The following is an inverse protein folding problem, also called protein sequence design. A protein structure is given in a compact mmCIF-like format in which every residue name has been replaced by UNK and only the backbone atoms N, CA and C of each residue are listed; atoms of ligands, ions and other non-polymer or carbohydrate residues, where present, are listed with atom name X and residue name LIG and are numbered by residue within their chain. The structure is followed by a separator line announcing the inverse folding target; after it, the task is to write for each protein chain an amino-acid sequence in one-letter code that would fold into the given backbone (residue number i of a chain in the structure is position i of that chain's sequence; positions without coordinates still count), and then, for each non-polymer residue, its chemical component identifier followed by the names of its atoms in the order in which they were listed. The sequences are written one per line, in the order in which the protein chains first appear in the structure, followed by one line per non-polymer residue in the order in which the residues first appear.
data_IF_287702972121
#
_entry.id   IF_287702972121
#
_cell.length_a   1.000
_cell.length_b   1.000
_cell.length_c   1.000
_cell.angle_alpha   90.00
_cell.angle_beta   90.00
_cell.angle_gamma   90.00
#
_symmetry.space_group_name_H-M   'P 1'
#
loop_
_entity.id
_entity.type
_entity.pdbx_description
1 polymer ?
#
# COMPACT_ATOMS: atom_id res chain seq x y z
N UNK A 1 21.58 20.55 -7.83
CA UNK A 1 22.35 19.07 -8.11
C UNK A 1 21.89 18.05 -7.55
N UNK A 2 20.91 17.33 -7.77
CA UNK A 2 20.22 16.25 -6.92
C UNK A 2 21.36 15.38 -7.47
N UNK A 3 21.85 14.39 -6.27
CA UNK A 3 22.73 13.13 -6.74
C UNK A 3 21.96 12.02 -6.45
N UNK A 4 21.65 11.71 -7.38
CA UNK A 4 20.90 10.13 -7.42
C UNK A 4 22.47 8.73 -7.33
N UNK A 5 21.68 8.24 -5.72
CA UNK A 5 22.88 7.25 -5.74
C UNK A 5 22.05 6.19 -5.79
N UNK A 6 22.71 5.12 -7.66
CA UNK A 6 21.91 3.73 -7.60
C UNK A 6 22.81 2.85 -6.42
N UNK A 7 22.01 2.41 -5.97
CA UNK A 7 23.11 1.03 -5.44
C UNK A 7 22.94 -0.48 -5.59
N UNK A 8 23.27 -1.04 -6.63
CA UNK A 8 23.03 -2.36 -6.90
C UNK A 8 23.67 -3.68 -5.64
N UNK A 9 22.57 -3.86 -5.21
CA UNK A 9 22.81 -5.03 -3.77
C UNK A 9 22.22 -6.30 -4.37
N UNK A 10 23.44 -7.64 -4.51
CA UNK A 10 23.02 -8.76 -4.76
C UNK A 10 23.08 -9.19 -3.37
N UNK A 11 22.45 -9.77 -3.39
CA UNK A 11 22.04 -11.16 -2.20
C UNK A 11 23.63 -11.92 -1.53
N UNK A 12 23.73 -11.81 -0.36
CA UNK A 12 24.33 -13.10 0.45
C UNK A 12 24.17 -13.01 1.66
N UNK A 13 23.62 -14.30 1.79
CA UNK A 13 23.72 -14.84 3.12
C UNK A 13 24.80 -14.67 4.57
N UNK A 14 23.67 -14.55 5.89
CA UNK A 14 24.04 -15.28 7.17
C UNK A 14 25.96 -14.63 7.24
N UNK A 15 25.33 -14.44 8.59
CA UNK A 15 26.46 -14.75 10.24
C UNK A 15 25.81 -14.01 11.33
N UNK A 16 25.17 -14.96 12.27
CA UNK A 16 24.81 -14.46 13.51
C UNK A 16 25.86 -14.05 14.49
N UNK A 17 26.36 -13.30 15.07
CA UNK A 17 27.53 -12.56 15.96
C UNK A 17 26.32 -11.64 16.64
N UNK A 18 26.43 -11.77 17.88
CA UNK A 18 26.12 -11.08 18.64
C UNK A 18 26.95 -10.02 19.19
N UNK A 19 27.26 -8.98 18.79
CA UNK A 19 28.38 -7.71 19.26
C UNK A 19 27.40 -6.34 20.04
N UNK A 20 27.88 -5.92 20.76
CA UNK A 20 26.67 -5.52 21.58
C UNK A 20 26.58 -3.90 20.82
N UNK A 21 25.60 -3.86 21.22
CA UNK A 21 24.96 -2.06 20.53
C UNK A 21 25.25 -1.10 20.88
N UNK A 22 26.47 -0.80 19.98
CA UNK A 22 26.57 0.41 19.75
C UNK A 22 25.32 0.70 18.72
N UNK A 23 24.84 2.06 19.54
CA UNK A 23 23.93 3.37 18.69
C UNK A 23 24.92 3.47 17.58
N UNK A 24 24.20 2.89 16.31
CA UNK A 24 24.46 2.98 15.23
C UNK A 24 23.81 3.85 14.77
N UNK A 25 24.21 5.20 14.39
CA UNK A 25 23.25 6.11 13.56
C UNK A 25 22.68 5.57 12.40
N UNK A 26 21.19 5.45 12.43
CA UNK A 26 20.71 4.71 11.54
C UNK A 26 20.71 5.73 10.11
N UNK A 27 21.52 5.06 9.53
CA UNK A 27 21.71 5.47 8.17
C UNK A 27 20.25 5.34 7.18
N UNK A 28 20.63 6.24 5.98
CA UNK A 28 19.40 6.25 5.28
C UNK A 28 19.16 5.07 4.82
N UNK A 29 20.14 4.48 4.50
CA UNK A 29 19.92 2.51 4.00
C UNK A 29 19.38 1.87 5.13
N UNK A 30 19.68 2.16 5.89
CA UNK A 30 19.32 1.12 7.24
C UNK A 30 18.17 1.25 7.63
N UNK A 31 17.52 2.45 7.64
CA UNK A 31 16.08 3.48 7.44
C UNK A 31 15.48 2.65 6.08
N UNK A 32 15.89 2.87 5.19
CA UNK A 32 15.02 1.80 3.79
C UNK A 32 14.69 0.68 4.14
N UNK A 33 15.84 -0.09 4.65
CA UNK A 33 15.83 -1.54 4.72
C UNK A 33 14.65 -2.24 6.04
N UNK A 34 14.95 -1.38 6.65
CA UNK A 34 13.62 -1.55 7.96
C UNK A 34 12.28 -0.92 7.20
N UNK A 35 11.95 -0.26 6.82
CA UNK A 35 10.95 0.29 6.60
C UNK A 35 10.23 -0.44 4.70
N UNK A 36 11.17 -1.07 3.78
CA UNK A 36 10.67 -1.49 3.03
C UNK A 36 10.35 -3.22 3.86
N UNK A 37 11.22 -3.86 4.33
CA UNK A 37 10.58 -4.93 4.86
C UNK A 37 9.18 -5.12 5.59
N UNK A 38 9.58 -3.93 7.05
CA UNK A 38 8.27 -3.51 8.00
C UNK A 38 6.64 -3.50 6.68
N UNK A 39 7.40 -2.95 5.11
CA UNK A 39 5.79 -2.53 4.48
C UNK A 39 5.90 -4.02 3.87
N UNK A 40 6.67 -4.97 3.64
CA UNK A 40 6.29 -6.19 3.03
C UNK A 40 5.58 -7.05 3.68
N UNK A 41 6.20 -7.04 4.98
CA UNK A 41 5.44 -7.94 5.90
C UNK A 41 3.78 -7.71 6.70
N UNK A 42 3.18 -6.42 6.63
CA UNK A 42 2.50 -5.87 6.85
C UNK A 42 1.15 -6.05 5.68
N UNK A 43 1.94 -5.42 4.39
CA UNK A 43 0.97 -6.05 3.42
C UNK A 43 1.26 -7.31 2.54
N UNK A 44 2.06 -8.41 3.47
CA UNK A 44 2.25 -9.94 2.56
C UNK A 44 2.41 -9.68 1.44
N UNK A 45 3.60 -8.88 1.18
CA UNK A 45 3.78 -8.50 -0.44
C UNK A 45 4.62 -9.52 -0.93
N UNK A 46 4.76 -10.52 -1.93
CA UNK A 46 5.28 -11.48 -2.62
C UNK A 46 6.27 -10.27 -3.76
N UNK A 47 7.38 -9.75 -4.06
CA UNK A 47 7.88 -8.69 -4.48
C UNK A 47 9.32 -9.70 -5.47
N UNK A 48 9.23 -11.04 -5.46
CA UNK A 48 10.52 -11.94 -6.09
C UNK A 48 9.83 -11.60 -7.73
N UNK A 49 8.39 -11.47 -7.82
CA UNK A 49 7.79 -11.00 -9.66
C UNK A 49 8.84 -9.93 -10.15
N UNK A 50 9.00 -8.95 -9.47
CA UNK A 50 9.46 -7.33 -9.48
C UNK A 50 10.83 -7.37 -9.45
N UNK A 51 11.60 -7.49 -10.99
CA UNK A 51 12.59 -7.25 -11.40
C UNK A 51 13.40 -6.13 -11.02
N UNK A 52 12.61 -5.05 -10.66
CA UNK A 52 13.37 -3.87 -10.65
C UNK A 52 12.62 -2.96 -8.77
N UNK A 53 13.36 -2.06 -8.00
CA UNK A 53 13.51 -1.57 -6.57
C UNK A 53 13.76 -0.37 -6.57
N UNK A 54 13.51 0.66 -6.49
CA UNK A 54 13.17 1.80 -5.74
C UNK A 54 12.60 2.54 -4.34
N UNK A 55 13.44 2.92 -3.71
CA UNK A 55 13.51 3.56 -2.58
C UNK A 55 13.54 5.10 -2.68
N UNK A 56 12.74 6.27 -2.08
CA UNK A 56 12.79 7.45 -2.22
C UNK A 56 12.05 8.13 -0.55
N UNK A 57 13.39 8.82 0.12
CA UNK A 57 12.47 9.60 1.27
C UNK A 57 12.42 10.82 0.87
N UNK A 58 11.01 11.35 1.55
CA UNK A 58 10.51 12.74 1.16
C UNK A 58 10.24 13.35 2.64
N UNK A 59 10.75 14.18 2.84
CA UNK A 59 10.42 15.33 4.11
C UNK A 59 9.15 16.13 3.19
N UNK A 60 8.12 15.93 3.88
CA UNK A 60 6.86 16.37 3.88
C UNK A 60 6.51 17.35 5.01
N UNK A 61 5.79 18.41 4.88
CA UNK A 61 5.39 19.19 5.95
C UNK A 61 4.96 18.44 7.21
N UNK A 62 3.90 17.56 7.29
CA UNK A 62 3.44 16.76 8.32
C UNK A 62 4.28 15.75 8.43
N UNK A 63 4.64 14.76 7.93
CA UNK A 63 5.74 14.10 8.42
C UNK A 63 6.50 13.21 7.14
N UNK A 64 7.57 13.19 7.56
CA UNK A 64 8.51 12.06 6.68
C UNK A 64 7.48 11.26 5.72
N UNK A 65 7.85 10.68 4.54
CA UNK A 65 7.32 9.31 3.92
C UNK A 65 8.29 9.17 2.78
N UNK A 66 8.11 7.80 3.05
CA UNK A 66 9.21 6.86 2.25
C UNK A 66 8.13 6.72 1.20
N UNK A 67 8.28 6.43 -0.45
CA UNK A 67 7.90 6.09 -1.07
C UNK A 67 8.52 4.78 -1.67
N UNK A 68 7.85 3.98 -1.97
CA UNK A 68 8.44 2.44 -2.44
C UNK A 68 8.01 1.81 -3.61
N UNK A 69 8.78 1.75 -4.37
CA UNK A 69 8.61 1.56 -5.90
C UNK A 69 9.13 0.04 -6.20
N UNK A 70 8.28 -0.65 -6.78
CA UNK A 70 8.84 -2.01 -7.38
C UNK A 70 8.35 -2.12 -8.88
N UNK A 71 9.32 -2.61 -9.80
CA UNK A 71 8.38 -2.80 -11.11
C UNK A 71 8.60 -3.99 -11.64
N UNK A 72 7.82 -5.36 -12.60
CA UNK A 72 8.86 -6.16 -13.57
C UNK A 72 7.46 -6.82 -14.15
N UNK A 73 7.57 -7.70 -15.05
CA UNK A 73 6.34 -8.20 -15.30
C UNK A 73 5.36 -8.35 -15.46
N UNK A 74 5.18 -8.49 -13.44
CA UNK A 74 3.72 -8.43 -12.82
C UNK A 74 2.81 -7.35 -12.81
N UNK A 75 4.21 -6.12 -13.39
CA UNK A 75 3.39 -4.74 -13.07
C UNK A 75 4.48 -3.90 -12.87
N UNK A 76 3.68 -3.04 -11.77
CA UNK A 76 3.87 -2.17 -11.15
C UNK A 76 3.42 -2.35 -9.39
N UNK A 77 4.38 -1.60 -8.27
CA UNK A 77 3.58 -1.48 -7.47
C UNK A 77 4.35 -0.43 -6.85
N UNK A 78 3.73 0.59 -5.94
CA UNK A 78 3.95 1.90 -5.25
C UNK A 78 3.39 1.91 -4.16
N UNK A 79 4.09 1.56 -2.65
CA UNK A 79 3.60 2.29 -1.51
C UNK A 79 4.56 3.27 -0.96
N UNK A 80 3.48 4.45 -0.09
CA UNK A 80 4.10 5.60 0.56
C UNK A 80 3.49 4.95 2.10
N UNK A 81 4.54 5.05 3.08
CA UNK A 81 4.69 4.36 4.45
C UNK A 81 5.28 5.61 4.95
N UNK A 82 4.72 6.21 6.38
CA UNK A 82 5.86 7.34 7.49
C UNK A 82 6.78 5.99 7.90
N UNK A 83 7.68 6.56 8.67
CA UNK A 83 8.96 5.78 9.30
C UNK A 83 8.37 5.15 10.36
N UNK A 84 7.39 5.39 11.19
CA UNK A 84 6.97 4.00 11.85
C UNK A 84 6.36 3.08 10.94
N UNK A 85 5.73 2.76 9.95
CA UNK A 85 5.36 2.08 9.24
C UNK A 85 4.28 2.16 8.84
N UNK A 86 3.71 2.97 9.09
CA UNK A 86 2.09 3.16 8.85
C UNK A 86 2.13 3.42 7.20
N UNK A 87 0.94 2.96 6.48
CA UNK A 87 0.95 2.78 5.24
C UNK A 87 -0.14 4.35 4.87
N UNK A 88 0.19 4.79 3.98
CA UNK A 88 -0.58 5.94 3.63
C UNK A 88 -0.81 5.81 2.31
N UNK A 89 -0.41 5.30 1.31
CA UNK A 89 -0.71 5.08 0.42
C UNK A 89 -0.45 3.50 -0.44
N UNK A 90 -1.54 2.63 -1.11
CA UNK A 90 -0.48 1.94 -1.70
C UNK A 90 -1.51 1.51 -3.16
N UNK A 91 -0.94 1.42 -4.31
CA UNK A 91 -1.38 1.46 -5.70
C UNK A 91 -0.27 0.64 -6.36
N UNK A 92 -1.47 -0.71 -6.72
CA UNK A 92 -0.72 -1.84 -7.59
C UNK A 92 -1.05 -1.65 -9.15
N UNK A 93 -0.45 -1.84 -10.23
CA UNK A 93 -0.89 -1.72 -11.78
C UNK A 93 -0.56 -3.20 -11.99
N UNK A 94 -1.16 -4.12 -12.49
CA UNK A 94 -0.78 -5.27 -13.08
C UNK A 94 -1.16 -5.30 -14.37
N UNK A 95 -0.22 -6.03 -15.41
CA UNK A 95 -0.38 -5.94 -17.11
C UNK A 95 -1.30 -6.74 -17.56
N UNK A 96 -1.64 -7.94 -16.57
CA UNK A 96 -2.97 -8.94 -16.73
C UNK A 96 -4.38 -8.37 -16.92
N UNK A 97 -4.38 -7.19 -16.08
CA UNK A 97 -5.64 -6.75 -15.96
C UNK A 97 -6.25 -6.04 -17.56
N UNK A 98 -5.41 -5.69 -18.25
CA UNK A 98 -5.86 -5.19 -19.51
C UNK A 98 -6.09 -5.78 -20.46
N UNK A 99 -5.71 -7.35 -20.43
CA UNK A 99 -5.39 -8.17 -21.63
C UNK A 99 -6.90 -8.52 -22.41
N UNK A 100 -8.07 -7.97 -20.99
CA UNK A 100 -9.62 -8.24 -21.18
C UNK A 100 -10.45 -7.49 -21.54
N UNK A 101 -10.29 -6.20 -21.45
CA UNK A 101 -10.48 -5.01 -21.80
C UNK A 101 -11.23 -5.45 -23.60
N UNK A 102 -12.02 -6.09 -23.88
CA UNK A 102 -12.42 -6.61 -24.98
C UNK A 102 -13.35 -5.06 -25.74
N UNK A 103 -12.90 -4.38 -26.55
CA UNK A 103 -13.30 -3.32 -27.28
C UNK A 103 -14.69 -3.79 -27.91
N UNK A 104 -15.78 -2.73 -26.84
CA UNK A 104 -16.87 -2.64 -27.62
C UNK A 104 -18.16 -3.23 -26.65
N UNK A 105 -18.13 -3.86 -25.53
CA UNK A 105 -19.17 -4.27 -25.15
C UNK A 105 -18.95 -3.03 -23.65
N UNK A 106 -19.64 -3.01 -22.81
CA UNK A 106 -20.24 -2.40 -21.39
C UNK A 106 -19.83 -3.83 -20.55
N UNK A 107 -18.81 -3.49 -20.12
CA UNK A 107 -18.58 -4.90 -19.47
C UNK A 107 -19.44 -4.51 -17.98
N UNK A 108 -20.45 -5.24 -17.51
CA UNK A 108 -20.86 -5.07 -16.12
C UNK A 108 -19.47 -5.95 -15.20
N UNK A 109 -19.57 -5.06 -13.70
CA UNK A 109 -19.14 -5.24 -12.91
C UNK A 109 -18.86 -6.77 -12.75
N UNK A 110 -17.58 -7.59 -12.96
CA UNK A 110 -17.98 -9.03 -13.10
C UNK A 110 -17.33 -9.20 -11.69
N UNK A 111 -18.24 -9.27 -10.62
CA UNK A 111 -17.76 -9.79 -9.08
C UNK A 111 -18.82 -9.84 -8.14
N UNK A 112 -18.72 -10.64 -7.02
CA UNK A 112 -19.73 -10.02 -5.78
C UNK A 112 -18.92 -8.68 -4.93
N UNK A 113 -20.04 -7.81 -4.93
CA UNK A 113 -19.91 -6.50 -4.06
C UNK A 113 -19.80 -7.07 -3.08
N UNK A 114 -20.26 -7.85 -1.74
CA UNK A 114 -19.85 -8.62 -0.77
C UNK A 114 -18.17 -8.88 -0.73
N UNK A 115 -18.11 -10.22 -1.49
CA UNK A 115 -16.24 -10.62 -1.44
C UNK A 115 -15.52 -9.40 -1.77
N UNK A 116 -15.63 -8.34 -2.42
CA UNK A 116 -14.94 -7.16 -2.73
C UNK A 116 -15.24 -6.35 -1.27
N UNK A 117 -16.01 -6.40 -0.45
CA UNK A 117 -15.74 -5.81 0.62
C UNK A 117 -15.31 -6.46 1.57
N UNK A 118 -15.45 -7.75 1.49
CA UNK A 118 -14.45 -8.44 2.35
C UNK A 118 -13.14 -8.23 2.08
N UNK A 119 -12.56 -8.63 1.15
CA UNK A 119 -11.58 -8.11 0.76
C UNK A 119 -10.79 -6.73 1.12
N UNK A 120 -11.67 -5.48 0.84
CA UNK A 120 -11.56 -4.75 1.34
C UNK A 120 -11.12 -4.19 3.08
N UNK A 121 -12.11 -5.37 3.79
CA UNK A 121 -11.82 -5.18 5.31
C UNK A 121 -10.45 -5.71 5.61
N UNK A 122 -9.98 -6.82 4.92
CA UNK A 122 -9.06 -7.75 5.14
C UNK A 122 -7.64 -7.21 4.90
N UNK A 123 -8.25 -5.75 3.74
CA UNK A 123 -6.54 -5.24 3.61
C UNK A 123 -6.70 -4.03 5.04
N UNK A 124 -7.60 -3.38 4.82
CA UNK A 124 -7.96 -2.19 6.17
C UNK A 124 -7.62 -2.73 7.23
N UNK A 125 -7.58 -4.27 7.73
CA UNK A 125 -7.28 -5.13 9.15
C UNK A 125 -5.54 -4.90 9.64
N UNK A 126 -5.00 -4.77 8.03
CA UNK A 126 -3.40 -4.97 7.87
C UNK A 126 -2.96 -3.83 8.08
N UNK A 127 -3.23 -2.43 7.88
CA UNK A 127 -2.79 -1.45 7.61
C UNK A 127 -3.47 -0.32 8.58
N UNK A 128 -4.49 -1.03 9.28
CA UNK A 128 -4.89 0.45 10.39
C UNK A 128 -4.02 -0.26 11.65
N UNK A 129 -3.84 0.78 12.32
CA UNK A 129 -2.82 0.49 14.05
C UNK A 129 -4.32 -0.52 14.66
N UNK A 130 -4.04 -1.37 15.01
CA UNK A 130 -5.40 -2.46 15.50
C UNK A 130 -4.83 -1.26 17.45
N UNK A 131 -6.48 -1.57 18.12
CA UNK A 131 -7.17 -1.41 19.28
C UNK A 131 -7.32 0.48 18.95
N UNK A 132 -6.68 1.08 18.14
CA UNK A 132 -6.75 2.48 18.23
C UNK A 132 -7.60 3.05 17.04
N UNK A 133 -7.28 2.17 15.63
CA UNK A 133 -7.85 2.81 14.31
C UNK A 133 -9.25 1.57 13.80
N UNK A 134 -10.09 2.33 13.85
CA UNK A 134 -11.30 1.80 12.97
C UNK A 134 -12.15 2.03 12.00
N UNK A 135 -12.49 1.44 11.20
CA UNK A 135 -13.54 2.28 10.01
C UNK A 135 -14.59 1.39 10.05
N UNK A 136 -15.62 1.91 9.00
CA UNK A 136 -17.09 1.33 8.80
C UNK A 136 -17.24 1.75 7.54
N UNK A 137 -17.18 0.25 6.78
CA UNK A 137 -17.08 0.01 5.31
C UNK A 137 -18.53 0.02 4.87
N UNK A 138 -19.18 1.10 3.90
CA UNK A 138 -20.38 1.06 3.81
C UNK A 138 -20.51 1.03 2.35
N UNK A 139 -21.44 0.47 2.18
CA UNK A 139 -21.97 0.16 0.44
C UNK A 139 -20.90 1.09 -0.78
N UNK A 140 -20.56 -0.08 -1.51
CA UNK A 140 -19.26 0.61 -2.88
C UNK A 140 -20.18 0.97 -3.24
N UNK A 141 -19.48 2.58 -3.24
CA UNK A 141 -19.42 3.97 -4.58
C UNK A 141 -19.85 3.20 -5.91
N UNK A 142 -20.28 3.75 -6.92
CA UNK A 142 -19.99 3.40 -8.47
C UNK A 142 -20.94 2.40 -9.55
N UNK A 143 -21.73 1.72 -8.26
CA UNK A 143 -22.62 0.05 -8.81
C UNK A 143 -23.29 1.05 -9.71
N UNK A 144 -24.00 2.04 -9.72
CA UNK A 144 -24.40 2.73 -10.92
C UNK A 144 -23.92 2.80 -12.94
N UNK A 145 -22.77 2.68 -12.55
CA UNK A 145 -22.00 2.58 -13.86
C UNK A 145 -21.84 1.21 -14.57
N UNK A 146 -22.31 0.91 -15.42
CA UNK A 146 -22.80 0.16 -16.45
C UNK A 146 -21.17 -0.34 -16.76
N UNK A 147 -19.72 0.20 -16.48
CA UNK A 147 -18.69 0.43 -17.09
C UNK A 147 -17.54 0.05 -15.82
N UNK A 148 -18.01 0.10 -14.32
CA UNK A 148 -17.17 -0.06 -14.02
C UNK A 148 -16.39 -1.87 -13.34
N UNK A 149 -15.34 -1.68 -14.02
CA UNK A 149 -14.25 -2.73 -13.26
C UNK A 149 -13.52 -3.25 -12.14
N UNK A 150 -14.20 -1.79 -11.38
CA UNK A 150 -13.63 -1.95 -9.57
C UNK A 150 -14.96 -1.46 -8.70
N UNK A 151 -14.92 -2.10 -7.35
CA UNK A 151 -15.90 -1.20 -6.42
C UNK A 151 -14.50 -0.15 -5.35
N UNK A 152 -15.38 0.76 -5.01
CA UNK A 152 -14.66 2.05 -4.37
C UNK A 152 -15.17 1.90 -3.07
N UNK A 153 -14.32 2.35 -2.10
CA UNK A 153 -15.12 2.25 -0.50
C UNK A 153 -14.50 3.47 0.05
N UNK A 154 -15.24 4.34 0.23
CA UNK A 154 -14.59 5.51 0.69
C UNK A 154 -15.12 5.45 2.18
N UNK A 155 -14.39 6.36 3.63
CA UNK A 155 -14.81 6.70 4.80
C UNK A 155 -14.29 7.36 5.78
N UNK A 156 -14.40 7.41 6.71
CA UNK A 156 -13.69 8.14 8.08
C UNK A 156 -12.96 7.24 9.09
N UNK A 157 -11.57 7.67 9.47
CA UNK A 157 -11.03 6.41 9.97
C UNK A 157 -11.60 6.87 11.95
N UNK A 158 -12.08 5.88 12.62
CA UNK A 158 -12.22 6.16 14.03
C UNK A 158 -11.27 6.14 14.98
N UNK A 159 -10.91 7.00 15.75
CA UNK A 159 -9.94 7.21 16.53
C UNK A 159 -10.30 6.65 18.18
N UNK A 160 -9.79 5.61 18.38
CA UNK A 160 -10.41 4.61 19.83
C UNK A 160 -11.74 4.97 19.66
N UNK A 161 -12.75 4.40 18.75
CA UNK A 161 -13.96 4.67 18.42
C UNK A 161 -15.32 5.59 18.33
N UNK A 162 -13.90 6.74 18.25
CA UNK A 162 -14.93 8.26 18.09
C UNK A 162 -14.39 9.12 16.54
N UNK A 163 -15.11 9.80 16.10
CA UNK A 163 -15.22 10.06 14.89
C UNK A 163 -14.14 11.02 14.61
N UNK A 164 -13.14 10.91 13.83
CA UNK A 164 -12.20 11.53 13.41
C UNK A 164 -11.88 12.36 11.93
N UNK A 165 -11.08 13.43 11.59
CA UNK A 165 -11.30 14.28 10.37
C UNK A 165 -10.43 13.48 9.37
N UNK A 166 -10.04 12.08 9.88
CA UNK A 166 -9.18 11.76 9.15
C UNK A 166 -10.01 10.49 7.90
N UNK A 167 -9.81 10.82 6.39
CA UNK A 167 -10.60 9.81 5.70
C UNK A 167 -9.78 8.96 4.96
N UNK A 168 -9.85 8.10 4.39
CA UNK A 168 -9.78 6.95 3.51
C UNK A 168 -10.36 6.75 2.25
N UNK A 169 -9.99 6.25 1.40
CA UNK A 169 -10.44 5.39 0.37
C UNK A 169 -9.31 3.94 -0.41
N UNK A 170 -10.27 3.47 -0.38
CA UNK A 170 -10.10 1.73 -0.84
C UNK A 170 -10.69 1.07 -2.50
N UNK A 171 -9.77 0.73 -3.17
CA UNK A 171 -10.43 0.61 -4.53
C UNK A 171 -10.33 -1.09 -4.93
N UNK A 172 -10.84 -1.87 -4.99
CA UNK A 172 -10.94 -3.38 -5.12
C UNK A 172 -11.76 -3.59 -6.47
N UNK A 173 -10.57 -4.19 -7.49
CA UNK A 173 -10.83 -4.88 -8.88
C UNK A 173 -12.00 -6.27 -8.80
N UNK A 174 -13.22 -5.89 -9.32
CA UNK A 174 -14.42 -6.30 -9.82
C UNK A 174 -14.27 -7.64 -9.90
N UNK A 175 -12.96 -8.12 -11.29
CA UNK A 175 -12.64 -9.76 -11.62
C UNK A 175 -12.13 -10.56 -10.81
N UNK A 176 -11.32 -10.19 -9.72
CA UNK A 176 -10.68 -11.02 -8.61
C UNK A 176 -10.40 -10.60 -7.40
N UNK A 177 -10.85 -9.54 -6.81
CA UNK A 177 -10.83 -9.14 -5.45
C UNK A 177 -9.89 -8.32 -5.18
N UNK A 178 -9.14 -8.39 -5.80
CA UNK A 178 -7.74 -7.46 -5.80
C UNK A 178 -8.22 -6.25 -5.20
N UNK A 179 -7.31 -5.74 -4.01
CA UNK A 179 -7.32 -4.56 -3.64
C UNK A 179 -5.57 -3.66 -4.98
N UNK A 180 -6.60 -2.80 -5.92
CA UNK A 180 -5.71 -2.12 -6.57
C UNK A 180 -5.35 -0.39 -5.91
N UNK A 181 -5.85 0.03 -4.86
CA UNK A 181 -5.54 1.17 -4.13
C UNK A 181 -6.09 1.44 -2.93
N UNK A 182 -4.62 2.12 -2.42
CA UNK A 182 -5.64 2.56 -1.33
C UNK A 182 -4.89 3.78 -0.51
N UNK A 183 -5.60 4.75 -0.06
CA UNK A 183 -4.84 6.42 0.49
C UNK A 183 -5.43 6.14 2.04
N UNK A 184 -5.01 6.94 2.90
CA UNK A 184 -5.68 7.55 3.95
C UNK A 184 -4.34 8.75 4.34
N UNK A 185 -5.72 9.66 5.25
CA UNK A 185 -5.11 10.53 6.36
C UNK A 185 -4.49 10.17 7.18
N UNK A 186 -3.38 11.15 7.61
CA UNK A 186 -2.89 10.59 8.74
C UNK A 186 -3.03 11.44 9.63
N UNK A 187 -3.33 11.29 10.95
CA UNK A 187 -2.96 12.72 11.90
C UNK A 187 -1.91 13.29 11.90
N UNK A 188 -2.19 14.63 12.40
CA UNK A 188 -0.93 15.55 12.49
C UNK A 188 0.29 15.16 13.26
N UNK A 189 1.52 14.89 13.82
CA UNK A 189 2.05 14.91 14.65
C UNK A 189 2.34 15.77 15.63
N UNK A 190 1.48 16.13 16.51
CA UNK A 190 2.13 17.54 17.56
C UNK A 190 2.90 17.08 18.71
#
# INVERSE_FOLDING_TARGET
MKKIVSLFLGAVLLISAALPAAAAADTADAKLTRITQTVKTTLALDTEAYSYFQGDYEEQELAPVWNLYWNGDAGSLSVSALEDGTIVSYYRDSTQANSSAQQGMPAFPQGDPEEAKAAAQAFLDRVLTPDRETVSLEEPNGLDRLDSTTYRFNGTILLNGLPSPLSYSITVRASDNQVIRFWRDVPETT
#
